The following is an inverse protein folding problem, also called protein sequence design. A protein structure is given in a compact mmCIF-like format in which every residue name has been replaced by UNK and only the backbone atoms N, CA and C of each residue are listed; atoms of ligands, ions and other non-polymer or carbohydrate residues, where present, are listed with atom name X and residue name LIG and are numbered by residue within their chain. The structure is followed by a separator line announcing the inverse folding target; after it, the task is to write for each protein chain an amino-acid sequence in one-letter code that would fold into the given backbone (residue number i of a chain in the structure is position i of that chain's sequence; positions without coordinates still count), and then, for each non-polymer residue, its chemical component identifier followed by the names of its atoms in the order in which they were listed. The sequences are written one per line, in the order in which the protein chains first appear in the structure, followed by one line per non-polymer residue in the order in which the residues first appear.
data_IF_442431667410
#
_entry.id   IF_442431667410
#
_cell.length_a   1.000
_cell.length_b   1.000
_cell.length_c   1.000
_cell.angle_alpha   90.00
_cell.angle_beta   90.00
_cell.angle_gamma   90.00
#
_symmetry.space_group_name_H-M   'P 1'
#
loop_
_entity.id
_entity.type
_entity.pdbx_description
1 polymer ?
#
# COMPACT_ATOMS: atom_id res chain seq x y z
N UNK A 1 -5.20 15.90 8.28
CA UNK A 1 -4.07 14.32 8.16
C UNK A 1 -3.73 14.30 9.47
N UNK A 2 -3.97 13.13 10.02
CA UNK A 2 -3.41 12.44 11.37
C UNK A 2 -2.23 13.14 12.22
N UNK A 3 -2.54 13.91 13.22
CA UNK A 3 -1.06 14.96 13.68
C UNK A 3 -0.53 13.64 14.29
N UNK A 4 -0.09 12.35 14.54
CA UNK A 4 0.77 11.47 14.99
C UNK A 4 1.92 11.05 13.51
N UNK A 5 0.94 11.10 12.17
CA UNK A 5 1.81 10.90 11.11
C UNK A 5 2.62 11.92 11.09
N UNK A 6 2.32 13.45 10.95
CA UNK A 6 2.93 14.37 10.70
C UNK A 6 4.15 14.56 11.34
N UNK A 7 3.99 14.46 13.42
CA UNK A 7 4.80 14.18 14.07
C UNK A 7 6.21 13.63 13.78
N UNK A 8 5.55 11.77 13.20
CA UNK A 8 6.08 11.39 13.23
C UNK A 8 7.29 11.73 11.63
N UNK A 9 7.20 13.07 11.44
CA UNK A 9 7.96 12.68 10.01
C UNK A 9 7.56 12.72 8.54
N UNK A 10 6.17 12.62 9.00
CA UNK A 10 5.28 11.83 7.55
C UNK A 10 5.01 13.70 7.00
N UNK A 11 5.15 13.63 5.41
CA UNK A 11 4.83 14.55 4.33
C UNK A 11 3.84 14.60 3.71
N UNK A 12 2.59 15.16 3.66
CA UNK A 12 1.88 14.34 2.78
C UNK A 12 1.62 15.11 1.51
N UNK A 13 1.67 14.67 0.81
CA UNK A 13 1.75 15.12 -1.37
C UNK A 13 -0.19 15.41 -0.90
N UNK A 14 -0.32 16.80 -1.84
CA UNK A 14 -1.67 16.83 -1.81
C UNK A 14 -2.20 15.89 -3.04
N UNK A 15 -3.09 15.94 -3.19
CA UNK A 15 -4.72 15.06 -4.73
C UNK A 15 -4.88 16.35 -4.76
N UNK A 16 -4.87 16.05 -6.53
CA UNK A 16 -5.85 17.35 -6.96
C UNK A 16 -6.89 17.07 -7.20
N UNK A 17 -7.45 18.69 -7.25
CA UNK A 17 -9.11 18.78 -7.33
C UNK A 17 -9.90 17.42 -8.10
N UNK A 18 -9.44 16.68 -8.97
CA UNK A 18 -10.00 15.69 -10.08
C UNK A 18 -9.50 14.41 -9.09
N UNK A 19 -8.63 14.26 -8.60
CA UNK A 19 -8.44 13.51 -7.53
C UNK A 19 -9.12 13.19 -6.45
N UNK A 20 -9.93 13.98 -6.11
CA UNK A 20 -10.32 14.21 -4.96
C UNK A 20 -12.07 14.12 -5.49
N UNK A 21 -12.04 14.26 -6.53
CA UNK A 21 -13.63 14.06 -7.14
C UNK A 21 -13.62 13.54 -7.42
N UNK A 22 -12.77 12.32 -7.91
CA UNK A 22 -13.07 10.82 -8.38
C UNK A 22 -12.79 9.76 -7.34
N UNK A 23 -12.62 10.03 -6.24
CA UNK A 23 -12.38 9.25 -5.00
C UNK A 23 -14.10 9.64 -4.47
N UNK A 24 -14.79 10.77 -4.02
CA UNK A 24 -15.77 11.18 -3.50
C UNK A 24 -17.17 10.62 -4.49
N UNK A 25 -16.98 10.44 -6.17
CA UNK A 25 -17.60 10.34 -6.97
C UNK A 25 -17.96 8.52 -7.39
N UNK A 26 -16.73 7.70 -7.63
CA UNK A 26 -16.51 6.49 -8.38
C UNK A 26 -15.78 5.98 -7.43
N UNK A 27 -15.62 6.35 -6.01
CA UNK A 27 -15.12 5.39 -5.14
C UNK A 27 -13.66 5.02 -5.59
N UNK A 28 -12.52 5.37 -6.41
CA UNK A 28 -11.07 4.99 -6.71
C UNK A 28 -10.73 5.89 -7.33
N UNK A 29 -9.28 5.96 -7.27
CA UNK A 29 -8.53 6.95 -8.15
C UNK A 29 -7.08 6.31 -8.73
N UNK A 30 -6.54 6.98 -9.55
CA UNK A 30 -5.62 6.19 -10.49
C UNK A 30 -4.15 7.10 -10.27
N UNK A 31 -3.18 6.39 -9.27
CA UNK A 31 -2.07 7.09 -9.07
C UNK A 31 -1.08 6.72 -10.04
N UNK A 32 -0.90 7.49 -11.30
CA UNK A 32 0.11 7.24 -12.57
C UNK A 32 1.61 7.49 -11.83
N UNK A 33 2.63 7.09 -12.32
CA UNK A 33 4.23 6.84 -11.30
C UNK A 33 4.33 7.20 -10.53
N UNK A 34 3.83 6.63 -9.43
CA UNK A 34 3.51 6.81 -7.95
C UNK A 34 5.06 6.56 -7.72
N UNK A 35 5.61 4.94 -8.33
CA UNK A 35 6.70 5.16 -7.52
C UNK A 35 7.73 4.10 -8.14
N UNK A 36 9.13 4.74 -8.05
CA UNK A 36 10.35 5.02 -9.17
C UNK A 36 10.49 3.33 -9.63
N UNK A 37 10.71 3.58 -10.81
CA UNK A 37 11.29 2.09 -12.07
C UNK A 37 11.85 1.25 -11.42
N UNK A 38 12.64 1.36 -11.22
CA UNK A 38 13.70 0.39 -9.92
C UNK A 38 13.37 -0.18 -8.50
N UNK A 39 12.87 0.75 -7.96
CA UNK A 39 11.78 0.06 -7.02
C UNK A 39 10.64 -0.54 -6.92
N UNK A 40 9.96 -0.51 -8.10
CA UNK A 40 8.59 -1.68 -9.19
C UNK A 40 9.94 -2.47 -9.31
N UNK A 41 10.84 -2.79 -9.75
CA UNK A 41 12.02 -3.86 -10.25
C UNK A 41 11.81 -4.77 -9.13
N UNK A 42 12.27 -3.91 -7.69
CA UNK A 42 13.06 -4.66 -6.44
C UNK A 42 11.91 -5.44 -5.80
N UNK A 43 10.21 -4.96 -5.65
CA UNK A 43 9.38 -5.28 -5.49
C UNK A 43 8.67 -6.23 -5.98
N UNK A 44 9.16 -6.09 -7.32
CA UNK A 44 8.58 -7.72 -8.22
C UNK A 44 9.52 -9.14 -8.20
N UNK A 45 10.73 -8.68 -7.88
CA UNK A 45 11.80 -9.75 -7.54
C UNK A 45 11.65 -10.24 -6.36
N UNK A 46 11.38 -9.11 -5.29
CA UNK A 46 11.11 -9.80 -3.65
C UNK A 46 9.91 -10.60 -3.62
N UNK A 47 9.11 -9.87 -4.21
CA UNK A 47 7.77 -10.80 -4.43
C UNK A 47 7.95 -12.11 -4.76
N UNK A 48 8.09 -12.23 -5.87
CA UNK A 48 8.32 -13.58 -6.75
C UNK A 48 9.52 -14.30 -5.59
N UNK A 49 10.59 -14.17 -5.42
CA UNK A 49 11.36 -14.68 -4.66
C UNK A 49 10.43 -15.11 -3.00
N UNK A 50 9.60 -14.85 -1.99
CA UNK A 50 9.05 -14.71 -1.22
C UNK A 50 7.95 -15.90 -1.78
N UNK A 51 7.26 -15.84 -2.78
CA UNK A 51 6.13 -16.41 -2.99
C UNK A 51 6.50 -18.13 -3.76
N UNK A 52 7.44 -17.60 -4.64
CA UNK A 52 8.72 -19.08 -4.27
C UNK A 52 8.93 -19.93 -3.68
N UNK A 53 9.08 -19.33 -2.39
CA UNK A 53 10.18 -19.52 -1.32
C UNK A 53 8.83 -20.30 -0.21
N UNK A 54 7.92 -19.03 -0.27
CA UNK A 54 6.81 -20.30 1.02
C UNK A 54 5.57 -21.09 -0.21
N UNK A 55 5.33 -21.10 -1.29
CA UNK A 55 4.90 -22.43 -1.88
C UNK A 55 3.59 -22.41 -1.83
N UNK A 56 3.01 -23.27 -1.69
CA UNK A 56 1.65 -24.00 -1.13
C UNK A 56 1.17 -23.20 0.23
N UNK A 57 2.20 -22.78 1.05
CA UNK A 57 1.54 -21.74 2.22
C UNK A 57 1.65 -20.11 1.70
N UNK A 58 2.25 -20.05 0.65
CA UNK A 58 1.95 -18.37 0.46
C UNK A 58 0.86 -18.12 0.84
N UNK A 59 0.68 -17.16 1.52
CA UNK A 59 -0.72 -16.25 1.86
C UNK A 59 -1.29 -16.88 2.97
N UNK A 60 -1.13 -18.20 3.40
CA UNK A 60 -1.80 -19.15 4.45
C UNK A 60 -2.19 -18.29 5.30
N UNK A 61 -1.62 -17.55 5.76
CA UNK A 61 -2.10 -16.48 7.33
C UNK A 61 -3.15 -16.12 7.05
N UNK A 62 -3.69 -15.45 6.34
CA UNK A 62 -4.81 -14.98 6.06
C UNK A 62 -6.10 -15.42 5.53
N UNK A 63 -5.75 -16.06 4.17
CA UNK A 63 -6.74 -16.87 3.02
C UNK A 63 -6.15 -16.61 2.02
N UNK A 64 -6.17 -17.99 1.22
CA UNK A 64 -5.55 -18.53 0.04
C UNK A 64 -6.85 -18.43 -1.25
N UNK A 65 -6.49 -17.91 -2.32
CA UNK A 65 -7.47 -17.91 -3.26
C UNK A 65 -6.78 -18.94 -4.80
N UNK A 66 -7.59 -19.82 -4.72
CA UNK A 66 -7.11 -20.80 -6.13
C UNK A 66 -6.63 -19.98 -7.23
N UNK A 67 -5.82 -20.18 -8.08
CA UNK A 67 -5.63 -19.63 -9.10
C UNK A 67 -5.02 -18.02 -9.34
N UNK A 68 -4.81 -17.70 -8.03
CA UNK A 68 -4.17 -16.34 -7.11
C UNK A 68 -3.33 -16.10 -6.41
N UNK A 69 -1.85 -15.64 -7.13
CA UNK A 69 -0.70 -15.66 -6.23
C UNK A 69 -0.65 -14.60 -4.98
N UNK A 70 -0.40 -14.59 -4.06
CA UNK A 70 -1.13 -14.19 -2.49
C UNK A 70 -0.41 -14.00 -1.66
N UNK A 71 0.53 -13.18 -1.26
CA UNK A 71 1.28 -13.33 -0.32
C UNK A 71 0.75 -12.46 0.94
N UNK A 72 0.96 -12.87 2.72
CA UNK A 72 0.12 -11.77 3.19
C UNK A 72 1.48 -11.57 4.10
N UNK A 73 1.15 -10.94 5.01
CA UNK A 73 2.24 -10.03 6.26
C UNK A 73 3.49 -9.74 5.91
N UNK A 74 2.79 -8.76 4.56
CA UNK A 74 4.42 -8.44 3.55
C UNK A 74 4.81 -7.25 4.44
N UNK A 75 4.63 -6.85 5.84
CA UNK A 75 4.95 -5.61 6.90
C UNK A 75 5.88 -6.54 7.23
N UNK A 76 6.07 -7.94 7.21
CA UNK A 76 7.40 -8.92 8.38
C UNK A 76 7.74 -9.36 7.05
N UNK A 77 7.39 -9.03 6.23
CA UNK A 77 8.55 -10.02 4.66
C UNK A 77 9.50 -9.26 4.06
N UNK A 78 9.66 -8.36 4.61
CA UNK A 78 10.79 -7.15 4.15
C UNK A 78 10.69 -5.67 3.57
N UNK A 79 11.84 -4.96 4.09
CA UNK A 79 11.45 -3.57 3.70
C UNK A 79 10.90 -3.17 2.51
N UNK A 80 11.55 -3.58 1.50
CA UNK A 80 10.77 -3.26 0.45
C UNK A 80 9.16 -2.54 0.54
N UNK A 81 8.46 -3.42 1.18
CA UNK A 81 7.25 -3.59 0.97
C UNK A 81 6.87 -1.99 2.19
N UNK A 82 7.79 -1.03 3.27
CA UNK A 82 7.62 -0.33 3.85
C UNK A 82 7.02 1.00 3.17
N UNK A 83 7.73 1.33 2.03
CA UNK A 83 7.44 2.11 1.08
C UNK A 83 6.19 2.32 0.17
N UNK A 84 5.46 0.80 0.38
CA UNK A 84 4.06 0.69 -0.12
C UNK A 84 2.67 1.31 0.64
N UNK A 85 2.78 1.09 2.07
CA UNK A 85 2.08 1.27 2.72
C UNK A 85 2.64 2.71 3.62
N UNK A 86 3.73 3.17 3.63
CA UNK A 86 3.73 4.43 3.89
C UNK A 86 4.03 5.54 2.52
N UNK A 87 3.61 5.13 1.96
CA UNK A 87 3.35 5.98 -0.07
C UNK A 87 2.63 7.16 0.35
N UNK A 88 3.14 8.42 0.35
CA UNK A 88 2.72 9.81 0.77
C UNK A 88 1.03 10.03 0.07
N UNK A 89 0.89 9.92 -1.10
CA UNK A 89 -0.07 10.33 -1.73
C UNK A 89 -1.32 9.27 -1.52
N UNK A 90 -1.17 8.08 -1.14
CA UNK A 90 -1.82 6.74 -0.69
C UNK A 90 -2.41 6.95 0.51
N UNK A 91 -1.30 7.83 1.67
CA UNK A 91 -1.62 7.98 2.69
C UNK A 91 -2.70 9.60 3.22
N UNK A 92 -2.26 10.37 1.99
CA UNK A 92 -3.51 11.43 1.74
C UNK A 92 -4.59 11.01 0.82
N UNK A 93 -4.46 10.09 0.20
CA UNK A 93 -6.11 9.82 -0.54
C UNK A 93 -6.85 9.08 0.68
N UNK A 94 -6.35 7.86 1.44
CA UNK A 94 -6.47 6.94 2.87
C UNK A 94 -7.27 8.41 3.99
N UNK A 95 -6.55 9.41 4.27
CA UNK A 95 -7.46 10.54 4.93
C UNK A 95 -8.21 11.11 4.15
N UNK A 96 -8.12 11.93 3.18
CA UNK A 96 -9.63 12.26 2.29
C UNK A 96 -10.94 11.57 2.54
N UNK A 97 -10.68 9.94 2.03
CA UNK A 97 -11.94 9.12 2.08
C UNK A 97 -12.60 8.57 3.88
N UNK A 98 -11.19 8.64 4.63
CA UNK A 98 -11.87 8.14 5.92
C UNK A 98 -12.07 9.94 7.10
N UNK A 99 -11.35 10.71 7.07
CA UNK A 99 -11.49 11.69 7.68
C UNK A 99 -11.23 11.67 8.98
N UNK A 100 -10.47 11.00 9.61
CA UNK A 100 -10.42 10.05 11.33
C UNK A 100 -9.03 9.39 10.87
N UNK A 101 -8.17 9.10 12.27
CA UNK A 101 -7.23 8.34 12.33
C UNK A 101 -7.47 6.90 12.09
N UNK A 102 -6.68 6.34 11.56
CA UNK A 102 -6.65 5.13 10.91
C UNK A 102 -5.50 4.46 11.12
N UNK A 103 -5.47 3.02 10.70
CA UNK A 103 -4.75 2.17 10.92
C UNK A 103 -4.10 1.17 10.00
N UNK A 104 -3.53 0.23 9.66
CA UNK A 104 -3.04 -0.91 8.59
C UNK A 104 -4.16 -1.74 8.96
N UNK A 105 -4.64 -2.39 7.95
CA UNK A 105 -6.01 -4.23 8.57
C UNK A 105 -5.13 -5.30 8.95
N UNK A 106 -4.76 -5.30 10.05
CA UNK A 106 -3.99 -6.26 10.39
C UNK A 106 -2.48 -6.35 10.53
N UNK A 107 -2.27 -6.13 12.09
CA UNK A 107 -0.71 -6.36 12.13
C UNK A 107 -1.41 -7.46 13.42
#
# INVERSE_FOLDING_TARGET
MDSKLLQRGFVPQPLTPAQCSALDTNGFVILEEVIAPDWLAELRHTFDAIFAREGDEAGAEVAQMEGVRRLADLVNKGKVFDAVYLQPTLLTAVFHVLQRPFKLHSL
#
